data_IF_486741330946
#
_entry.id   IF_486741330946
#
_cell.length_a   1.000
_cell.length_b   1.000
_cell.length_c   1.000
_cell.angle_alpha   90.00
_cell.angle_beta   90.00
_cell.angle_gamma   90.00
#
_symmetry.space_group_name_H-M   'P 1'
#
loop_
_entity.id
_entity.type
_entity.pdbx_description
1 polymer ?
#
# COMPACT_ATOMS: atom_id res chain seq x y z
N UNK A 1 -12.36 20.37 12.75
CA UNK A 1 -12.39 18.84 13.68
C UNK A 1 -11.52 17.85 12.62
N UNK A 2 -10.34 17.30 13.25
CA UNK A 2 -9.60 16.80 12.99
C UNK A 2 -9.87 15.81 12.66
N UNK A 3 -9.93 14.66 11.39
CA UNK A 3 -10.47 13.41 11.54
C UNK A 3 -9.38 12.49 12.20
N UNK A 4 -10.07 11.53 12.67
CA UNK A 4 -10.05 9.89 13.47
C UNK A 4 -8.88 9.55 12.69
N UNK A 5 -7.83 9.90 12.40
CA UNK A 5 -6.96 9.21 12.57
C UNK A 5 -6.25 8.16 13.72
N UNK A 6 -7.40 7.48 14.56
CA UNK A 6 -7.08 6.43 15.58
C UNK A 6 -7.16 5.19 14.85
N UNK A 7 -5.34 5.27 14.35
CA UNK A 7 -4.49 4.61 15.53
C UNK A 7 -4.52 2.90 15.62
N UNK A 8 -4.86 2.11 14.64
CA UNK A 8 -4.18 1.23 13.78
C UNK A 8 -2.68 0.94 13.29
N UNK A 9 -2.29 1.23 14.16
CA UNK A 9 -0.42 1.55 13.14
C UNK A 9 -0.41 1.80 11.91
N UNK A 10 0.37 2.24 11.07
CA UNK A 10 0.84 2.38 10.11
C UNK A 10 1.48 0.75 9.34
N UNK A 11 2.02 0.18 10.57
CA UNK A 11 2.16 -1.27 10.37
C UNK A 11 1.27 -2.11 10.01
N UNK A 12 0.51 -2.01 11.01
CA UNK A 12 -0.93 -2.70 10.51
C UNK A 12 -1.51 -2.48 8.57
N UNK A 13 -1.75 -1.77 8.63
CA UNK A 13 -2.15 -1.29 7.35
C UNK A 13 -0.58 -2.31 6.08
N UNK A 14 0.60 -1.91 6.50
CA UNK A 14 1.50 -2.42 5.72
C UNK A 14 0.90 -3.77 5.72
N UNK A 15 0.71 -4.57 7.01
CA UNK A 15 0.42 -6.02 7.46
C UNK A 15 -0.55 -6.46 6.40
N UNK A 16 -1.50 -5.48 6.66
CA UNK A 16 -2.82 -5.74 5.34
C UNK A 16 -2.11 -5.98 3.86
N UNK A 17 -1.61 -5.12 3.59
CA UNK A 17 -1.32 -5.13 2.12
C UNK A 17 -0.06 -6.16 1.83
N UNK A 18 0.86 -6.34 2.51
CA UNK A 18 1.49 -8.17 2.57
C UNK A 18 0.40 -8.93 1.98
N UNK A 19 -0.32 -9.48 3.30
CA UNK A 19 -0.99 -10.54 3.39
C UNK A 19 -1.89 -10.12 1.98
N UNK A 20 -2.72 -9.18 1.77
CA UNK A 20 -3.16 -9.23 0.37
C UNK A 20 -2.71 -9.47 -0.89
N UNK A 21 -1.17 -9.10 -1.05
CA UNK A 21 -0.42 -9.20 -1.72
C UNK A 21 -0.23 -11.01 -1.97
N UNK A 22 0.08 -11.52 -0.73
CA UNK A 22 0.43 -12.86 -0.61
C UNK A 22 -1.15 -13.64 -1.46
N UNK A 23 -2.11 -13.07 -0.72
CA UNK A 23 -3.01 -13.74 -1.41
C UNK A 23 -3.65 -13.87 -2.95
N UNK A 24 -3.31 -12.37 -3.39
CA UNK A 24 -3.41 -12.36 -4.85
C UNK A 24 -2.29 -13.20 -6.00
N UNK A 25 -1.15 -13.46 -5.16
CA UNK A 25 -0.42 -14.74 -6.22
C UNK A 25 -0.40 -15.71 -5.58
N UNK A 26 -1.16 -16.36 -4.38
CA UNK A 26 -1.55 -17.64 -3.93
C UNK A 26 -0.15 -17.38 -3.22
N UNK A 27 0.74 -17.24 -2.64
CA UNK A 27 2.16 -17.39 -1.90
C UNK A 27 2.34 -16.46 -1.39
N UNK A 28 3.29 -16.50 0.36
CA UNK A 28 3.56 -15.16 1.02
C UNK A 28 4.58 -14.57 -0.21
N UNK A 29 4.65 -12.94 0.57
CA UNK A 29 6.17 -11.95 -0.15
C UNK A 29 7.19 -12.79 0.18
N UNK A 30 8.04 -12.91 -0.21
CA UNK A 30 9.72 -13.12 -0.09
C UNK A 30 9.86 -11.49 0.82
N UNK A 31 10.98 -12.00 1.41
CA UNK A 31 11.58 -10.61 2.22
C UNK A 31 12.22 -9.23 0.79
N UNK A 32 12.39 -9.56 -0.17
CA UNK A 32 12.58 -8.35 -1.11
C UNK A 32 11.43 -7.85 -1.79
N UNK A 33 10.44 -8.98 -1.51
CA UNK A 33 8.84 -8.26 -1.89
C UNK A 33 8.77 -7.05 -1.45
N UNK A 34 8.76 -7.71 0.20
CA UNK A 34 7.93 -6.70 1.44
C UNK A 34 8.76 -5.18 1.71
N UNK A 35 10.39 -5.56 1.32
CA UNK A 35 10.87 -4.15 1.70
C UNK A 35 10.57 -2.93 0.29
N UNK A 36 10.63 -4.05 -1.06
CA UNK A 36 10.06 -3.27 -2.15
C UNK A 36 8.87 -2.34 -2.28
N UNK A 37 7.55 -3.03 -1.25
CA UNK A 37 6.61 -2.71 -1.56
C UNK A 37 6.45 -1.68 -0.42
N UNK A 38 7.56 -1.43 0.85
CA UNK A 38 7.37 -0.75 1.74
C UNK A 38 8.09 0.71 1.15
N UNK A 39 8.88 0.79 0.06
CA UNK A 39 9.35 1.91 -0.58
C UNK A 39 8.62 2.33 -1.81
N UNK A 40 7.66 1.44 -2.23
CA UNK A 40 6.84 2.25 -2.75
C UNK A 40 5.59 2.80 -2.48
N UNK A 41 5.22 2.79 -1.12
CA UNK A 41 4.41 2.88 -0.75
C UNK A 41 4.43 4.14 0.20
N UNK A 42 6.04 4.24 0.85
CA UNK A 42 6.76 5.67 0.75
C UNK A 42 6.68 7.18 0.19
N UNK A 43 7.27 6.06 -1.15
CA UNK A 43 7.16 6.99 -2.33
C UNK A 43 5.96 7.32 -2.82
N UNK A 44 4.79 7.20 -2.95
CA UNK A 44 3.12 6.95 -3.22
C UNK A 44 2.52 7.99 -2.34
N UNK A 45 3.23 7.75 -0.46
CA UNK A 45 2.78 9.37 0.37
C UNK A 45 3.35 10.06 0.47
N UNK A 46 4.47 10.80 -0.26
CA UNK A 46 5.36 12.38 -0.63
C UNK A 46 4.90 12.47 -1.81
N UNK A 47 4.73 11.70 -2.64
CA UNK A 47 4.26 12.45 -4.29
C UNK A 47 2.43 12.21 -4.74
N UNK A 48 1.98 12.86 -4.57
CA UNK A 48 0.42 13.49 -4.40
C UNK A 48 0.19 13.47 -5.98
N UNK A 49 1.36 13.70 -6.90
CA UNK A 49 0.93 13.66 -8.07
C UNK A 49 0.92 11.87 -8.66
N UNK A 50 2.00 11.40 -7.83
CA UNK A 50 2.13 9.62 -8.57
C UNK A 50 0.87 8.97 -7.99
N UNK A 51 0.49 9.31 -6.17
CA UNK A 51 -0.31 9.07 -6.17
C UNK A 51 -1.68 9.10 -6.90
N UNK A 52 -1.95 10.28 -7.30
CA UNK A 52 -3.35 10.77 -7.83
C UNK A 52 -3.53 9.87 -9.52
N UNK A 53 -2.37 9.66 -10.12
CA UNK A 53 -2.39 8.88 -11.44
C UNK A 53 -2.04 7.20 -10.90
N UNK A 54 -2.20 6.59 -9.85
CA UNK A 54 -2.14 5.32 -9.95
C UNK A 54 -3.42 5.25 -8.89
N UNK A 55 -4.28 5.76 -8.52
CA UNK A 55 -5.94 5.24 -8.51
C UNK A 55 -6.27 5.80 -9.36
N UNK A 56 -5.77 7.05 -10.39
CA UNK A 56 -6.53 7.12 -11.75
C UNK A 56 -6.84 5.35 -12.89
N UNK A 57 -5.31 5.11 -12.51
CA UNK A 57 -5.35 3.96 -13.25
C UNK A 57 -5.58 2.67 -12.60
N UNK A 58 -6.12 2.35 -11.35
CA UNK A 58 -6.64 1.06 -10.46
C UNK A 58 -8.02 1.27 -10.88
N UNK A 59 -8.82 2.46 -11.26
CA UNK A 59 -9.85 3.23 -11.58
C UNK A 59 -10.65 2.72 -12.58
N UNK A 60 -9.42 2.91 -13.54
CA UNK A 60 -9.99 2.07 -15.25
C UNK A 60 -10.00 0.68 -15.24
N UNK A 61 -9.00 -0.20 -14.54
CA UNK A 61 -9.15 -1.09 -14.24
C UNK A 61 -10.03 -2.19 -13.53
N UNK A 62 -10.85 -1.56 -12.65
CA UNK A 62 -11.85 -1.78 -11.71
C UNK A 62 -12.96 -2.32 -12.10
#
# INVERSE_FOLDING_TARGET
>A
MHESFKQGAPAELWQALVREAGQRIAQPLDESREHYLVFVLLRLQRDAQLFSRTQALAWLHA
#
